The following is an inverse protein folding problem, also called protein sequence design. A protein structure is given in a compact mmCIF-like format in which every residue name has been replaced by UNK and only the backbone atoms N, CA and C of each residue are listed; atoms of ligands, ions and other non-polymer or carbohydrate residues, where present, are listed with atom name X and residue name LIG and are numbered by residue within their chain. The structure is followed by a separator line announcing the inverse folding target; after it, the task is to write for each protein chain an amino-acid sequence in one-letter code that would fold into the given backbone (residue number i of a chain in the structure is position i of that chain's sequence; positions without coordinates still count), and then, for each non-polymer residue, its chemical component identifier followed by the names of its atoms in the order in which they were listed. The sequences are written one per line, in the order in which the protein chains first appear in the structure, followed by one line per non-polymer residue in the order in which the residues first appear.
data_IF_456114285793
#
_entry.id   IF_456114285793
#
_cell.length_a   1.000
_cell.length_b   1.000
_cell.length_c   1.000
_cell.angle_alpha   90.00
_cell.angle_beta   90.00
_cell.angle_gamma   90.00
#
_symmetry.space_group_name_H-M   'P 1'
#
loop_
_entity.id
_entity.type
_entity.pdbx_description
1 polymer ?
#
# COMPACT_ATOMS: atom_id res chain seq x y z
N UNK A 1 34.45 29.05 -9.26
CA UNK A 1 33.81 27.36 -9.98
C UNK A 1 32.51 27.37 -8.42
N UNK A 2 31.69 27.68 -8.84
CA UNK A 2 30.42 27.57 -8.08
C UNK A 2 29.41 27.19 -9.29
N UNK A 3 29.27 25.59 -8.39
CA UNK A 3 28.39 24.98 -9.10
C UNK A 3 27.39 23.58 -8.22
N UNK A 4 27.35 23.81 -6.62
CA UNK A 4 26.66 23.70 -6.04
C UNK A 4 24.82 23.21 -5.90
N UNK A 5 24.47 22.61 -6.74
CA UNK A 5 23.08 22.05 -7.03
C UNK A 5 22.17 21.98 -6.12
N UNK A 6 21.59 22.76 -5.51
CA UNK A 6 20.59 22.78 -4.54
C UNK A 6 19.16 22.56 -4.93
N UNK A 7 19.01 21.33 -5.54
CA UNK A 7 17.74 21.10 -5.72
C UNK A 7 17.39 19.65 -5.96
N UNK A 8 17.81 19.30 -4.73
CA UNK A 8 16.89 18.09 -3.87
C UNK A 8 15.80 19.04 -2.86
N UNK A 9 14.45 19.73 -3.43
CA UNK A 9 13.49 20.39 -2.59
C UNK A 9 12.75 19.50 -2.04
N UNK A 10 13.35 19.43 -0.31
CA UNK A 10 12.51 18.64 0.55
C UNK A 10 10.97 19.18 0.66
N UNK A 11 10.66 18.93 -0.45
CA UNK A 11 9.15 18.09 -0.27
C UNK A 11 8.72 17.50 0.96
N UNK A 12 8.22 18.01 1.89
CA UNK A 12 8.39 17.66 3.61
C UNK A 12 7.30 16.66 2.99
N UNK A 13 7.73 15.56 3.54
CA UNK A 13 7.31 14.22 3.22
C UNK A 13 6.19 14.42 3.84
N UNK A 14 4.62 14.10 3.06
CA UNK A 14 4.04 13.96 4.08
C UNK A 14 3.22 12.43 4.61
N UNK A 15 3.90 12.33 5.74
CA UNK A 15 3.85 11.01 6.67
C UNK A 15 2.54 11.12 7.08
N UNK A 16 1.95 9.97 7.28
CA UNK A 16 0.69 9.67 7.89
C UNK A 16 0.97 9.47 9.20
N UNK A 17 0.06 10.14 9.79
CA UNK A 17 0.44 10.32 11.41
C UNK A 17 0.04 8.93 11.46
N UNK A 18 0.64 8.03 12.43
CA UNK A 18 -0.10 6.50 13.37
C UNK A 18 -1.08 6.57 14.40
N UNK A 19 -1.36 8.18 14.52
CA UNK A 19 -2.62 8.37 15.49
C UNK A 19 -3.40 8.71 14.32
N UNK A 20 -3.89 9.15 12.62
CA UNK A 20 -4.74 9.18 12.05
C UNK A 20 -5.35 7.70 11.52
N UNK A 21 -4.28 7.20 11.31
CA UNK A 21 -4.36 5.43 11.10
C UNK A 21 -5.42 4.37 11.96
N UNK A 22 -5.03 4.34 13.49
CA UNK A 22 -6.09 4.72 14.61
C UNK A 22 -6.75 5.16 14.78
N UNK A 23 -7.29 6.08 14.51
CA UNK A 23 -8.34 6.99 14.79
C UNK A 23 -10.21 6.56 13.59
N UNK A 24 -8.79 6.13 12.58
CA UNK A 24 -9.79 5.87 11.02
C UNK A 24 -10.33 4.43 11.60
N UNK A 25 -9.37 3.41 11.60
CA UNK A 25 -9.88 1.52 12.51
C UNK A 25 -10.29 1.56 13.71
N UNK A 26 -10.13 2.59 14.58
CA UNK A 26 -11.47 2.71 15.74
C UNK A 26 -12.87 3.58 15.22
N UNK A 27 -13.11 4.13 14.60
CA UNK A 27 -13.91 4.81 13.70
C UNK A 27 -14.73 3.40 13.16
N UNK A 28 -13.92 2.82 12.11
CA UNK A 28 -14.39 2.00 11.38
C UNK A 28 -15.34 0.62 11.85
N UNK A 29 -14.46 0.63 13.29
CA UNK A 29 -14.80 -1.04 14.10
C UNK A 29 -15.87 -0.29 14.89
N UNK A 30 -15.79 0.93 15.42
CA UNK A 30 -17.23 1.32 15.95
C UNK A 30 -18.29 1.14 15.50
N UNK A 31 -18.30 1.91 13.93
CA UNK A 31 -19.08 1.41 13.43
C UNK A 31 -19.89 0.12 13.07
N UNK A 32 -18.92 -0.70 12.65
CA UNK A 32 -19.20 -2.23 12.00
C UNK A 32 -19.63 -2.70 13.31
N UNK A 33 -19.36 -1.78 14.77
CA UNK A 33 -20.38 -2.82 16.10
C UNK A 33 -21.73 -2.02 16.07
N UNK A 34 -21.84 -0.97 16.36
CA UNK A 34 -22.71 0.03 16.08
C UNK A 34 -24.06 -0.75 15.09
N UNK A 35 -23.38 -1.23 13.99
CA UNK A 35 -24.52 -1.53 12.82
C UNK A 35 -25.08 -3.25 13.77
N UNK A 36 -23.85 -3.89 13.83
CA UNK A 36 -24.28 -5.61 14.76
C UNK A 36 -24.88 -5.39 15.47
N UNK A 37 -24.86 -4.52 16.74
CA UNK A 37 -26.04 -4.16 17.45
C UNK A 37 -27.22 -3.90 17.25
N UNK A 38 -27.38 -2.72 16.09
CA UNK A 38 -28.19 -2.90 15.48
C UNK A 38 -28.76 -4.28 14.87
N UNK A 39 -28.58 -4.85 14.23
CA UNK A 39 -28.87 -5.94 13.24
C UNK A 39 -29.30 -7.02 14.41
N UNK A 40 -29.06 -7.20 15.90
CA UNK A 40 -29.04 -7.78 17.14
C UNK A 40 -28.25 -9.39 16.74
N UNK A 41 -27.39 -8.78 15.95
CA UNK A 41 -26.11 -9.80 15.98
C UNK A 41 -25.81 -10.85 17.45
N UNK A 42 -25.88 -11.71 17.23
CA UNK A 42 -25.23 -12.51 18.58
C UNK A 42 -24.31 -12.56 19.16
N UNK A 43 -23.11 -11.82 18.23
CA UNK A 43 -21.81 -12.53 17.91
C UNK A 43 -21.22 -10.68 17.81
N UNK A 44 -20.18 -10.39 18.54
CA UNK A 44 -19.59 -9.41 18.01
C UNK A 44 -18.30 -9.17 17.53
N UNK A 45 -18.00 -8.49 17.10
CA UNK A 45 -16.92 -7.86 16.04
C UNK A 45 -15.86 -8.41 16.08
N UNK A 46 -15.39 -8.95 17.53
CA UNK A 46 -13.96 -9.55 18.56
C UNK A 46 -14.56 -11.06 17.76
N UNK A 47 -15.50 -11.76 17.30
CA UNK A 47 -15.70 -12.77 16.97
C UNK A 47 -15.50 -12.84 15.62
N UNK A 48 -14.77 -11.68 14.82
CA UNK A 48 -14.82 -12.11 13.39
C UNK A 48 -13.38 -12.56 13.12
N UNK A 49 -13.21 -13.64 12.18
CA UNK A 49 -12.01 -13.59 11.28
C UNK A 49 -11.04 -12.08 10.99
N UNK A 50 -9.88 -12.48 11.16
CA UNK A 50 -8.72 -11.14 10.52
C UNK A 50 -9.57 -10.58 8.70
N UNK A 51 -9.97 -11.98 7.89
CA UNK A 51 -10.23 -11.52 6.74
C UNK A 51 -11.44 -10.53 6.49
N UNK A 52 -12.51 -10.63 7.54
CA UNK A 52 -13.85 -10.58 7.67
C UNK A 52 -13.87 -9.04 8.26
N UNK A 53 -12.56 -8.32 8.99
CA UNK A 53 -12.21 -7.21 9.66
C UNK A 53 -11.57 -6.42 8.49
N UNK A 54 -10.81 -6.75 7.76
CA UNK A 54 -10.34 -5.76 6.69
C UNK A 54 -10.87 -5.13 5.76
N UNK A 55 -11.95 -5.51 5.23
CA UNK A 55 -13.09 -4.75 4.65
C UNK A 55 -13.59 -3.49 5.30
N UNK A 56 -13.48 -3.95 6.44
CA UNK A 56 -13.93 -2.86 7.11
C UNK A 56 -13.49 -1.72 7.60
N UNK A 57 -12.13 -2.03 7.96
CA UNK A 57 -10.94 -0.98 8.10
C UNK A 57 -10.05 -0.37 6.82
N UNK A 58 -10.51 -1.28 5.53
CA UNK A 58 -10.58 -0.49 3.88
C UNK A 58 -11.43 0.87 3.80
N UNK A 59 -12.76 0.75 4.27
CA UNK A 59 -13.60 1.57 3.99
C UNK A 59 -13.41 2.89 4.72
N UNK A 60 -13.22 2.02 6.34
CA UNK A 60 -12.44 3.08 7.44
C UNK A 60 -11.43 4.46 6.83
N UNK A 61 -10.33 3.56 6.21
CA UNK A 61 -9.60 4.30 5.58
C UNK A 61 -9.71 5.50 4.72
N UNK A 62 -10.31 5.00 3.43
CA UNK A 62 -11.41 5.76 2.58
C UNK A 62 -12.03 6.30 3.37
N UNK A 63 -12.45 6.59 3.93
CA UNK A 63 -13.73 7.51 4.99
C UNK A 63 -12.58 8.44 5.77
N UNK A 64 -11.48 8.37 5.82
CA UNK A 64 -10.37 9.06 6.68
C UNK A 64 -9.90 9.83 5.46
N UNK A 65 -9.90 9.91 4.21
CA UNK A 65 -9.68 10.33 3.21
C UNK A 65 -8.28 9.31 2.62
N UNK A 66 -7.68 8.65 3.21
CA UNK A 66 -6.64 7.63 3.32
C UNK A 66 -6.70 6.63 1.61
N UNK A 67 -5.80 6.44 0.79
CA UNK A 67 -6.25 4.96 0.18
C UNK A 67 -5.26 4.29 0.05
N UNK A 68 -6.36 2.98 0.54
CA UNK A 68 -6.05 1.91 1.18
C UNK A 68 -5.44 0.88 0.01
N UNK A 69 -4.02 -0.20 -0.26
CA UNK A 69 -3.83 -0.76 -1.42
C UNK A 69 -4.12 -2.12 -0.22
N UNK A 70 -4.24 -3.43 -1.06
CA UNK A 70 -4.28 -4.51 -0.32
C UNK A 70 -3.05 -5.48 -1.00
N UNK A 71 -2.52 -6.06 0.03
CA UNK A 71 -1.81 -7.26 -0.37
C UNK A 71 -0.10 -6.87 -1.54
N UNK A 72 -0.20 -6.54 -1.37
CA UNK A 72 1.01 -5.68 -1.50
C UNK A 72 2.51 -5.76 -1.05
N UNK A 73 3.97 -6.55 -1.39
CA UNK A 73 4.69 -6.88 -1.38
C UNK A 73 5.47 -5.94 -0.91
N UNK A 74 6.19 -6.33 0.04
CA UNK A 74 7.39 -5.46 0.81
C UNK A 74 8.18 -5.09 -0.17
N UNK A 75 8.80 -3.65 -0.23
CA UNK A 75 9.73 -3.09 -1.06
C UNK A 75 10.94 -3.89 -1.15
N UNK A 76 12.01 -4.38 -2.26
CA UNK A 76 13.00 -5.25 -1.86
C UNK A 76 14.34 -4.15 -1.82
N UNK A 77 15.12 -4.16 -0.66
CA UNK A 77 16.27 -3.40 -0.46
C UNK A 77 16.93 -4.14 -1.13
N UNK A 78 17.86 -3.14 -1.84
CA UNK A 78 19.43 -3.49 -2.12
C UNK A 78 20.36 -4.33 -1.49
N UNK A 79 20.74 -5.76 -1.94
CA UNK A 79 21.44 -6.05 -0.52
C UNK A 79 20.45 -6.87 0.24
N UNK A 80 19.47 -7.12 0.97
CA UNK A 80 19.21 -7.93 1.59
C UNK A 80 18.78 -9.20 0.95
N UNK A 81 19.24 -10.60 1.61
CA UNK A 81 18.81 -11.77 1.07
C UNK A 81 17.40 -12.16 0.83
N UNK A 82 17.17 -12.83 -0.20
CA UNK A 82 15.71 -12.93 -0.83
C UNK A 82 14.45 -13.55 -0.22
N UNK A 83 15.08 -14.07 1.41
CA UNK A 83 14.22 -14.78 2.28
C UNK A 83 12.82 -13.99 2.68
N UNK A 84 12.61 -12.77 2.53
CA UNK A 84 11.95 -11.87 3.38
C UNK A 84 10.75 -11.18 1.74
N UNK A 85 11.42 -11.51 0.18
CA UNK A 85 10.80 -11.46 -0.81
C UNK A 85 9.71 -12.45 -0.89
N UNK A 86 8.41 -11.35 -1.14
CA UNK A 86 7.37 -12.52 -1.14
C UNK A 86 6.03 -12.08 0.27
N UNK A 87 6.66 -11.60 0.98
CA UNK A 87 6.42 -11.16 2.46
C UNK A 87 4.66 -10.39 1.91
N UNK A 88 3.67 -10.53 1.91
CA UNK A 88 2.60 -9.26 1.54
C UNK A 88 2.02 -8.17 2.87
N UNK A 89 1.76 -7.36 2.84
CA UNK A 89 1.55 -6.12 3.73
C UNK A 89 -0.16 -6.88 3.78
N UNK A 90 -1.17 -6.66 4.20
CA UNK A 90 -2.45 -6.41 4.59
C UNK A 90 -2.40 -5.05 3.84
N UNK A 91 -2.32 -3.69 4.44
CA UNK A 91 -2.40 -2.72 3.69
C UNK A 91 -0.85 -1.36 3.57
N UNK A 92 -1.06 -0.88 2.67
CA UNK A 92 -0.29 0.04 2.05
C UNK A 92 -1.16 1.22 2.70
N UNK A 93 -0.96 2.39 2.97
CA UNK A 93 -2.02 3.47 3.03
C UNK A 93 -1.37 4.66 2.73
N UNK A 94 -2.02 5.23 1.54
CA UNK A 94 -1.29 6.44 0.68
C UNK A 94 -2.29 7.55 0.93
N UNK A 95 -1.68 9.08 0.93
CA UNK A 95 -2.13 10.22 1.21
C UNK A 95 -3.18 10.67 -0.20
N UNK A 96 -2.89 10.16 -1.09
CA UNK A 96 -3.58 10.20 -2.14
C UNK A 96 -3.33 8.80 -3.47
N UNK A 97 -4.13 8.81 -4.00
CA UNK A 97 -3.94 7.37 -5.24
C UNK A 97 -3.39 7.29 -6.50
N UNK A 98 -1.92 7.96 -5.73
CA UNK A 98 -0.57 8.03 -6.87
C UNK A 98 -0.31 6.66 -7.02
N UNK A 99 0.00 5.97 -8.09
CA UNK A 99 0.61 4.84 -7.83
C UNK A 99 1.99 4.54 -7.24
N UNK A 100 2.37 3.35 -6.43
CA UNK A 100 3.21 3.37 -5.69
C UNK A 100 4.45 2.68 -6.68
N UNK A 101 5.81 3.24 -6.78
CA UNK A 101 6.99 2.94 -7.27
C UNK A 101 7.68 1.82 -6.27
N UNK A 102 7.16 0.30 -6.63
CA UNK A 102 7.33 -0.90 -5.96
C UNK A 102 8.61 -1.11 -6.35
N UNK A 103 9.14 -0.84 -7.92
CA UNK A 103 10.09 -1.18 -8.70
C UNK A 103 10.51 -2.32 -9.56
N UNK A 104 10.53 -2.30 -11.12
CA UNK A 104 10.32 -3.55 -11.50
C UNK A 104 11.30 -4.23 -11.57
N UNK A 105 11.43 -5.08 -10.37
CA UNK A 105 11.90 -6.90 -10.66
C UNK A 105 10.83 -7.72 -10.97
N UNK A 106 10.13 -7.90 -12.25
CA UNK A 106 10.14 -8.73 -12.79
C UNK A 106 11.38 -9.97 -12.35
N UNK A 107 11.12 -10.97 -11.87
CA UNK A 107 12.14 -11.65 -11.96
C UNK A 107 12.47 -12.59 -13.19
N UNK A 108 13.67 -12.00 -13.95
CA UNK A 108 13.83 -12.81 -15.00
C UNK A 108 14.71 -14.23 -14.56
N UNK A 109 13.47 -14.87 -14.42
CA UNK A 109 13.63 -16.47 -14.73
C UNK A 109 14.31 -16.31 -16.05
N UNK A 110 15.45 -16.69 -16.08
CA UNK A 110 16.77 -17.31 -17.15
C UNK A 110 15.65 -18.02 -18.13
N UNK A 111 14.13 -17.57 -18.78
CA UNK A 111 14.06 -17.78 -19.96
C UNK A 111 15.25 -17.30 -21.25
N UNK A 112 15.86 -18.36 -21.87
CA UNK A 112 16.81 -18.06 -22.75
C UNK A 112 16.03 -17.49 -23.77
N UNK A 113 16.71 -15.97 -24.72
CA UNK A 113 15.96 -15.83 -25.71
C UNK A 113 15.72 -16.41 -26.73
N UNK A 114 14.57 -17.11 -27.06
CA UNK A 114 13.85 -17.54 -28.34
C UNK A 114 13.62 -16.16 -29.13
N UNK A 115 14.36 -16.26 -30.11
CA UNK A 115 15.12 -15.07 -31.10
C UNK A 115 13.87 -15.00 -32.19
N UNK A 116 12.58 -14.44 -31.36
CA UNK A 116 11.53 -13.56 -31.76
C UNK A 116 11.10 -12.37 -31.54
N UNK A 117 10.67 -11.40 -32.57
CA UNK A 117 9.55 -10.17 -31.97
C UNK A 117 8.63 -10.86 -31.20
N UNK A 118 8.00 -10.72 -29.87
CA UNK A 118 7.16 -11.36 -29.24
C UNK A 118 5.81 -10.37 -29.67
N UNK A 119 4.54 -11.06 -29.69
CA UNK A 119 3.55 -10.22 -30.09
C UNK A 119 3.10 -8.87 -29.21
N UNK A 120 3.68 -8.66 -28.42
CA UNK A 120 3.06 -7.38 -27.71
C UNK A 120 4.64 -6.46 -27.92
N UNK A 121 5.11 -6.39 -29.10
CA UNK A 121 6.55 -5.16 -29.47
C UNK A 121 6.25 -3.98 -29.82
N UNK A 122 4.86 -3.66 -28.47
CA UNK A 122 4.27 -1.93 -28.28
C UNK A 122 4.53 -1.88 -27.22
N UNK A 123 5.47 -1.60 -26.56
CA UNK A 123 5.14 -0.69 -25.11
C UNK A 123 4.66 0.19 -24.97
N UNK A 124 3.66 0.10 -24.25
CA UNK A 124 2.91 1.71 -24.20
C UNK A 124 4.41 2.95 -23.39
N UNK A 125 4.16 4.06 -23.81
CA UNK A 125 5.04 4.63 -22.76
C UNK A 125 4.56 4.76 -21.45
N UNK A 126 5.38 4.55 -20.66
CA UNK A 126 5.38 5.28 -19.18
C UNK A 126 4.63 6.45 -19.21
N UNK A 127 3.72 6.43 -18.02
CA UNK A 127 2.62 7.78 -17.84
C UNK A 127 3.33 8.69 -17.46
N UNK A 128 4.25 9.17 -18.34
CA UNK A 128 4.48 10.36 -17.83
C UNK A 128 3.72 11.51 -18.24
N UNK A 129 3.42 12.37 -16.66
CA UNK A 129 2.51 13.99 -16.98
C UNK A 129 3.32 14.28 -18.24
N UNK A 130 2.34 15.70 -18.36
CA UNK A 130 2.66 16.58 -19.43
C UNK A 130 3.38 17.32 -18.97
N UNK A 131 4.25 17.76 -17.53
CA UNK A 131 5.27 18.13 -16.95
C UNK A 131 6.63 17.32 -16.63
N UNK A 132 6.58 16.45 -17.04
CA UNK A 132 7.91 15.31 -17.10
C UNK A 132 7.93 14.57 -15.90
N UNK A 133 6.93 14.96 -14.72
CA UNK A 133 7.51 14.85 -13.49
C UNK A 133 6.95 13.56 -12.92
N UNK A 134 7.81 12.45 -12.72
CA UNK A 134 7.16 11.23 -12.17
C UNK A 134 6.08 11.53 -11.26
N UNK A 135 4.98 10.56 -11.66
CA UNK A 135 3.16 11.16 -10.88
C UNK A 135 3.42 10.16 -9.48
N UNK A 136 4.78 8.98 -9.88
CA UNK A 136 4.41 7.87 -8.87
C UNK A 136 4.71 8.21 -7.41
N UNK A 137 4.24 7.70 -6.47
CA UNK A 137 4.71 7.65 -4.82
C UNK A 137 5.60 6.72 -4.28
N UNK A 138 6.87 7.32 -3.59
CA UNK A 138 7.78 6.98 -3.19
C UNK A 138 7.08 5.37 -2.04
N UNK A 139 8.09 4.36 -1.99
CA UNK A 139 7.25 3.45 -1.08
C UNK A 139 7.35 4.03 0.36
N UNK A 140 8.76 4.67 1.09
CA UNK A 140 9.12 5.22 2.35
C UNK A 140 8.21 6.36 2.97
N UNK A 141 7.21 6.64 1.55
CA UNK A 141 6.46 8.18 1.93
C UNK A 141 5.03 7.51 2.71
N UNK A 142 4.57 5.90 1.98
CA UNK A 142 3.49 5.58 2.50
C UNK A 142 3.42 4.61 4.19
N UNK A 143 2.25 4.55 4.54
CA UNK A 143 2.10 3.72 5.78
C UNK A 143 1.48 1.89 5.50
N UNK A 144 2.77 1.49 6.03
CA UNK A 144 2.62 0.02 5.77
C UNK A 144 2.40 -0.57 7.08
N UNK A 145 0.92 -1.49 6.99
CA UNK A 145 0.22 -1.88 8.00
C UNK A 145 -0.12 -3.29 7.96
N UNK A 146 -0.05 -4.05 8.97
CA UNK A 146 -0.15 -5.87 9.50
C UNK A 146 -1.11 -5.90 10.31
N UNK A 147 -2.85 -6.36 9.87
CA UNK A 147 -3.55 -6.72 10.71
C UNK A 147 -3.30 -7.99 11.70
N UNK A 148 -3.76 -8.06 12.90
CA UNK A 148 -3.36 -9.64 13.53
C UNK A 148 -4.85 -8.94 14.41
N UNK A 149 -5.60 -10.36 14.36
CA UNK A 149 -6.76 -10.18 15.55
C UNK A 149 -6.23 -11.33 16.71
N UNK A 150 -6.04 -10.94 17.75
CA UNK A 150 -5.85 -11.97 18.87
C UNK A 150 -7.40 -12.95 19.27
N UNK A 151 -7.23 -14.24 19.01
CA UNK A 151 -8.23 -14.73 19.96
C UNK A 151 -8.47 -14.06 21.38
N UNK A 152 -9.36 -13.51 21.45
CA UNK A 152 -10.18 -13.15 23.00
C UNK A 152 -10.41 -14.27 23.52
N UNK A 153 -9.35 -14.85 24.73
CA UNK A 153 -8.84 -15.98 25.42
C UNK A 153 -10.35 -16.15 26.69
#
# INVERSE_FOLDING_TARGET
MNGSDPRHDDAALVTIAAATVAEAAVAALRAAADERDLAQEVRGIDSLPEREIQPMLATGFEAAGLHPLREVRFPSRAGEPVRSVGTRCDFVLRTSDAPLDLGDEIDAEDDEPDEGPGLFAELDPEPLDASGVSSVMDPESAFWLEVKTGAAC
#
